data_IF_857814311122
#
_entry.id   IF_857814311122
#
_cell.length_a   1.000
_cell.length_b   1.000
_cell.length_c   1.000
_cell.angle_alpha   90.00
_cell.angle_beta   90.00
_cell.angle_gamma   90.00
#
_symmetry.space_group_name_H-M   'P 1'
#
loop_
_entity.id
_entity.type
_entity.pdbx_description
1 polymer ?
#
# COMPACT_ATOMS: atom_id res chain seq x y z
N UNK A 1 -7.89 -30.72 4.56
CA UNK A 1 -7.24 -29.62 5.60
C UNK A 1 -6.88 -28.69 4.76
N UNK A 2 -5.86 -29.47 4.46
CA UNK A 2 -4.43 -28.95 3.66
C UNK A 2 -4.98 -28.23 1.99
N UNK A 3 -6.11 -28.98 1.97
CA UNK A 3 -6.35 -29.17 -0.05
C UNK A 3 -7.27 -27.89 0.02
N UNK A 4 -8.19 -27.79 0.91
CA UNK A 4 -8.99 -26.22 1.27
C UNK A 4 -8.15 -25.12 1.71
N UNK A 5 -7.28 -25.23 2.21
CA UNK A 5 -6.35 -24.07 2.47
C UNK A 5 -5.53 -23.63 1.10
N UNK A 6 -5.09 -24.33 0.90
CA UNK A 6 -4.01 -24.08 -0.54
C UNK A 6 -4.57 -23.49 -1.57
N UNK A 7 -5.99 -24.05 -1.81
CA UNK A 7 -7.51 -23.35 -2.94
C UNK A 7 -7.32 -21.99 -2.41
N UNK A 8 -8.04 -21.88 -1.09
CA UNK A 8 -8.18 -20.40 -0.68
C UNK A 8 -7.12 -19.41 -0.85
N UNK A 9 -5.93 -20.19 -0.34
CA UNK A 9 -5.09 -19.25 -0.63
C UNK A 9 -4.82 -18.69 -1.81
N UNK A 10 -4.30 -19.56 -3.30
CA UNK A 10 -4.15 -19.11 -4.17
C UNK A 10 -5.62 -18.33 -4.56
N UNK A 11 -6.35 -18.50 -4.04
CA UNK A 11 -7.73 -18.24 -4.81
C UNK A 11 -7.33 -16.23 -4.28
N UNK A 12 -7.46 -15.95 -2.85
CA UNK A 12 -6.94 -14.91 -2.18
C UNK A 12 -5.59 -13.98 -2.95
N UNK A 13 -4.97 -14.79 -3.31
CA UNK A 13 -3.63 -14.27 -3.94
C UNK A 13 -3.64 -13.97 -5.21
N UNK A 14 -4.66 -14.67 -6.18
CA UNK A 14 -5.17 -14.41 -7.84
C UNK A 14 -6.01 -13.18 -7.56
N UNK A 15 -7.04 -13.30 -6.77
CA UNK A 15 -7.96 -12.09 -6.71
C UNK A 15 -7.03 -10.47 -6.00
N UNK A 16 -6.05 -10.83 -5.12
CA UNK A 16 -5.38 -9.42 -4.99
C UNK A 16 -4.80 -9.28 -5.90
N UNK A 17 -3.90 -10.06 -6.95
CA UNK A 17 -3.40 -9.63 -7.61
C UNK A 17 -3.79 -9.10 -9.12
N UNK A 18 -5.23 -9.31 -9.04
CA UNK A 18 -6.45 -8.70 -10.38
C UNK A 18 -6.39 -7.47 -9.84
N UNK A 19 -6.95 -7.20 -8.53
CA UNK A 19 -7.46 -5.87 -8.03
C UNK A 19 -5.94 -5.02 -8.19
N UNK A 20 -4.78 -5.12 -7.77
CA UNK A 20 -3.69 -4.65 -7.62
C UNK A 20 -3.63 -4.42 -9.25
N UNK A 21 -3.54 -5.15 -10.17
CA UNK A 21 -2.78 -4.89 -11.58
C UNK A 21 -3.82 -3.90 -12.39
N UNK A 22 -5.30 -4.11 -11.61
CA UNK A 22 -6.09 -3.05 -12.43
C UNK A 22 -6.05 -1.56 -11.85
N UNK A 23 -5.98 -1.83 -10.64
CA UNK A 23 -5.65 0.29 -9.76
C UNK A 23 -4.15 0.15 -9.89
N UNK A 24 -3.13 -0.14 -10.86
CA UNK A 24 -2.00 -0.37 -10.94
C UNK A 24 -2.02 0.60 -12.47
N UNK A 25 -2.47 -0.31 -13.16
CA UNK A 25 -2.58 -0.10 -14.80
C UNK A 25 -3.83 1.45 -15.21
N UNK A 26 -4.24 1.65 -14.18
CA UNK A 26 -5.47 2.90 -13.85
C UNK A 26 -4.40 4.12 -13.77
N UNK A 27 -3.83 4.10 -12.51
CA UNK A 27 -2.83 4.86 -12.09
C UNK A 27 -1.52 5.01 -13.23
N UNK A 28 -1.44 4.29 -13.79
CA UNK A 28 0.21 3.90 -15.04
C UNK A 28 -0.53 5.33 -16.08
N UNK A 29 -1.65 5.08 -16.66
CA UNK A 29 -2.29 5.52 -17.74
C UNK A 29 -2.67 6.80 -17.18
N UNK A 30 -3.31 6.97 -16.00
CA UNK A 30 -3.16 8.44 -16.11
C UNK A 30 -2.52 9.11 -15.37
N UNK A 31 -1.19 8.78 -14.94
CA UNK A 31 -0.18 9.26 -14.70
C UNK A 31 0.84 9.63 -16.38
N UNK A 32 1.20 8.73 -17.05
CA UNK A 32 1.30 8.81 -18.59
C UNK A 32 0.58 9.96 -19.25
N UNK A 33 -1.05 9.98 -18.84
CA UNK A 33 -1.53 11.59 -19.53
C UNK A 33 -0.96 12.41 -18.72
N UNK A 34 -0.73 12.57 -17.70
CA UNK A 34 -0.23 13.92 -16.70
C UNK A 34 1.08 14.42 -17.25
N UNK A 35 2.24 13.02 -17.15
CA UNK A 35 3.23 13.56 -18.07
C UNK A 35 2.94 14.21 -19.31
N UNK A 36 2.37 13.84 -20.35
CA UNK A 36 2.49 13.99 -21.73
C UNK A 36 1.58 15.65 -21.78
N UNK A 37 0.59 15.83 -20.92
CA UNK A 37 0.00 17.45 -20.48
C UNK A 37 1.29 18.24 -19.98
N UNK A 38 2.14 17.78 -19.31
CA UNK A 38 2.99 18.54 -18.11
C UNK A 38 4.28 18.86 -19.16
N UNK A 39 4.66 18.01 -20.30
CA UNK A 39 5.54 17.94 -21.33
C UNK A 39 5.26 18.80 -22.46
N UNK A 40 3.42 18.71 -22.72
CA UNK A 40 3.03 19.47 -23.82
C UNK A 40 3.27 21.00 -23.35
N UNK A 41 3.00 21.31 -21.95
CA UNK A 41 3.01 22.82 -21.72
C UNK A 41 4.32 23.60 -21.86
N UNK A 42 5.23 22.60 -21.40
CA UNK A 42 6.86 22.93 -21.67
C UNK A 42 7.51 22.86 -23.11
N UNK A 43 6.31 22.87 -24.04
CA UNK A 43 7.02 22.55 -25.63
C UNK A 43 7.95 21.80 -25.73
N UNK A 44 7.79 20.19 -24.86
CA UNK A 44 8.99 19.62 -24.79
C UNK A 44 9.40 17.81 -25.98
N UNK A 45 10.13 18.10 -26.93
CA UNK A 45 9.93 17.19 -27.94
C UNK A 45 9.61 15.85 -27.33
N UNK A 46 8.71 15.04 -28.45
CA UNK A 46 8.05 13.79 -28.05
C UNK A 46 7.31 13.85 -27.04
N UNK A 47 6.80 14.92 -26.09
CA UNK A 47 5.67 15.19 -25.22
C UNK A 47 4.94 13.90 -25.00
N UNK A 48 3.83 13.35 -26.25
CA UNK A 48 3.03 12.25 -25.58
C UNK A 48 3.86 11.14 -25.87
N UNK A 49 4.26 11.13 -26.68
CA UNK A 49 5.90 9.41 -26.69
C UNK A 49 6.50 9.26 -25.50
N UNK A 50 6.57 10.89 -24.47
CA UNK A 50 7.76 10.50 -23.44
C UNK A 50 6.88 10.40 -22.11
N UNK A 51 5.38 11.14 -22.46
CA UNK A 51 4.52 10.94 -21.31
C UNK A 51 4.15 9.89 -21.44
N UNK A 52 3.41 8.96 -22.28
CA UNK A 52 3.09 7.57 -22.01
C UNK A 52 4.29 6.33 -21.90
N UNK A 53 5.10 6.96 -22.41
CA UNK A 53 6.50 5.98 -21.75
C UNK A 53 6.89 5.82 -20.63
N UNK A 54 7.29 7.11 -19.94
CA UNK A 54 7.37 7.30 -18.25
C UNK A 54 6.09 6.53 -17.72
N UNK A 55 4.39 6.44 -18.40
CA UNK A 55 3.51 6.32 -17.44
C UNK A 55 3.51 4.37 -17.55
N UNK A 56 3.82 4.20 -18.85
CA UNK A 56 3.92 2.28 -18.88
C UNK A 56 5.02 1.89 -18.11
N UNK A 57 6.43 2.85 -17.47
CA UNK A 57 7.11 2.31 -16.29
C UNK A 57 6.88 2.63 -15.46
N UNK A 58 5.84 3.63 -14.93
CA UNK A 58 5.00 3.60 -13.73
C UNK A 58 3.96 1.81 -13.49
N UNK A 59 3.71 1.10 -14.20
CA UNK A 59 3.25 -0.04 -14.14
C UNK A 59 3.75 -0.74 -13.06
N UNK A 60 5.19 -0.44 -12.59
CA UNK A 60 6.19 -0.63 -11.24
C UNK A 60 6.63 0.68 -10.72
N UNK A 61 6.40 0.29 -9.71
CA UNK A 61 6.72 2.02 -8.71
C UNK A 61 7.85 1.93 -8.13
N UNK A 62 8.26 2.88 -8.84
CA UNK A 62 9.67 3.74 -8.78
C UNK A 62 10.27 3.39 -10.06
N UNK A 63 9.65 2.73 -10.69
CA UNK A 63 10.45 2.11 -12.33
C UNK A 63 10.52 3.37 -13.21
N UNK A 64 9.19 4.55 -13.07
CA UNK A 64 9.33 5.85 -13.41
C UNK A 64 10.53 6.78 -13.66
N UNK A 65 11.51 6.44 -12.72
CA UNK A 65 12.80 7.08 -12.33
C UNK A 65 13.79 6.68 -13.57
N UNK A 66 13.88 5.65 -14.33
CA UNK A 66 14.23 5.27 -15.67
C UNK A 66 13.88 6.10 -16.87
N UNK A 67 12.44 6.67 -16.79
CA UNK A 67 12.14 8.00 -17.72
C UNK A 67 13.27 9.24 -17.88
N UNK A 68 14.10 9.39 -16.82
CA UNK A 68 14.71 10.13 -16.69
C UNK A 68 15.66 10.36 -17.62
N UNK A 69 16.48 9.10 -18.22
CA UNK A 69 17.47 8.81 -19.39
C UNK A 69 17.03 9.56 -20.62
N UNK A 70 15.72 8.74 -21.27
CA UNK A 70 15.61 10.12 -21.88
C UNK A 70 14.61 11.31 -22.22
N UNK A 71 14.66 11.52 -20.72
CA UNK A 71 14.43 12.88 -20.97
C UNK A 71 15.40 14.17 -20.59
N UNK A 72 16.53 13.71 -20.39
CA UNK A 72 17.78 14.71 -20.33
C UNK A 72 18.33 14.54 -21.88
N UNK A 73 18.29 13.30 -22.99
CA UNK A 73 18.35 12.86 -24.11
C UNK A 73 18.17 13.96 -24.58
N UNK A 74 16.44 14.21 -25.15
CA UNK A 74 15.41 15.02 -25.53
C UNK A 74 15.49 16.50 -24.71
N UNK A 75 15.91 16.41 -24.01
CA UNK A 75 16.46 18.28 -23.01
C UNK A 75 17.65 18.83 -24.12
N UNK A 76 18.99 17.57 -24.66
CA UNK A 76 20.20 18.16 -24.82
C UNK A 76 19.65 18.61 -26.30
N UNK A 77 18.83 17.36 -26.76
CA UNK A 77 18.44 17.60 -28.50
C UNK A 77 17.41 18.74 -28.88
N UNK A 78 17.20 19.83 -27.87
CA UNK A 78 15.83 20.71 -27.04
C UNK A 78 17.18 21.81 -27.61
N UNK A 79 17.85 21.79 -26.91
CA UNK A 79 18.71 22.64 -26.17
C UNK A 79 19.78 22.94 -27.85
N UNK A 80 20.11 21.65 -28.16
CA UNK A 80 20.49 22.47 -29.37
C UNK A 80 19.77 22.70 -30.44
N UNK A 81 18.59 22.34 -30.79
CA UNK A 81 17.91 22.68 -31.70
C UNK A 81 16.92 24.31 -31.66
N UNK A 82 16.83 24.76 -30.64
CA UNK A 82 16.37 26.26 -29.93
C UNK A 82 17.18 27.31 -29.54
N UNK A 83 18.01 27.09 -29.18
CA UNK A 83 19.64 27.20 -28.61
C UNK A 83 19.57 27.55 -27.49
N UNK A 84 18.64 27.09 -26.64
CA UNK A 84 18.25 27.47 -25.26
C UNK A 84 19.21 26.94 -23.92
N UNK A 85 18.94 27.36 -23.29
CA UNK A 85 20.15 27.01 -22.07
C UNK A 85 19.09 25.46 -21.28
N UNK A 86 19.97 24.67 -21.53
CA UNK A 86 19.96 23.52 -21.47
C UNK A 86 19.08 23.02 -20.13
N UNK A 87 20.05 24.05 -18.55
CA UNK A 87 19.76 23.87 -17.53
C UNK A 87 18.37 24.81 -17.50
N UNK A 88 17.87 24.91 -18.14
CA UNK A 88 16.11 25.58 -17.92
C UNK A 88 15.39 24.61 -18.53
N UNK A 89 15.65 24.24 -19.57
CA UNK A 89 14.92 22.68 -20.17
C UNK A 89 14.95 21.71 -19.02
N UNK A 90 16.12 21.61 -18.60
CA UNK A 90 15.89 19.88 -17.53
C UNK A 90 15.21 20.35 -16.26
N UNK A 91 15.68 21.93 -15.86
CA UNK A 91 14.32 22.20 -14.87
C UNK A 91 12.88 22.25 -15.12
N UNK A 92 12.91 22.75 -16.17
CA UNK A 92 10.99 22.72 -16.49
C UNK A 92 10.74 21.06 -16.40
N UNK A 93 11.63 20.02 -16.95
CA UNK A 93 11.06 18.71 -16.92
C UNK A 93 11.43 18.49 -15.70
N UNK A 94 12.30 18.55 -14.69
CA UNK A 94 11.95 18.25 -13.02
C UNK A 94 10.81 18.93 -12.41
N UNK A 95 10.59 19.73 -13.23
CA UNK A 95 9.50 20.01 -12.31
C UNK A 95 7.94 19.99 -12.69
N UNK A 96 7.87 19.24 -13.53
CA UNK A 96 6.70 18.50 -14.36
C UNK A 96 6.89 17.18 -13.75
N UNK A 97 7.69 16.04 -13.44
CA UNK A 97 7.83 15.33 -12.33
C UNK A 97 7.40 15.41 -11.28
N UNK A 98 8.25 16.51 -10.36
CA UNK A 98 8.01 16.99 -9.37
C UNK A 98 5.97 16.71 -9.23
N UNK A 99 5.99 18.03 -9.72
CA UNK A 99 4.34 17.96 -10.01
C UNK A 99 3.03 16.64 -10.12
N UNK A 100 3.97 16.33 -11.28
CA UNK A 100 3.16 14.65 -11.58
C UNK A 100 2.96 13.91 -10.28
N UNK A 101 4.43 13.56 -9.66
CA UNK A 101 4.34 13.20 -8.76
C UNK A 101 3.79 13.57 -7.68
N UNK A 102 3.71 14.72 -6.95
CA UNK A 102 2.85 15.20 -5.87
C UNK A 102 0.95 14.44 -6.28
N UNK A 103 0.85 14.94 -7.67
CA UNK A 103 -0.61 14.61 -7.48
C UNK A 103 -0.72 12.97 -7.69
N UNK A 104 0.35 11.97 -7.93
CA UNK A 104 0.19 10.95 -8.10
C UNK A 104 0.04 10.23 -6.63
N UNK A 105 0.85 11.05 -5.80
CA UNK A 105 0.77 10.06 -3.89
C UNK A 105 0.12 10.98 -3.35
N UNK A 106 -1.05 12.21 -3.90
CA UNK A 106 -1.25 12.16 -3.11
C UNK A 106 -2.99 12.21 -3.31
N UNK A 107 -3.32 12.08 -4.80
CA UNK A 107 -4.47 11.95 -5.74
C UNK A 107 -5.04 10.78 -5.95
N UNK A 108 -4.02 10.54 -6.79
CA UNK A 108 -3.61 8.84 -8.10
C UNK A 108 -4.54 7.77 -7.21
N UNK A 109 -3.42 7.76 -6.29
CA UNK A 109 -3.08 6.81 -5.53
C UNK A 109 -3.95 6.18 -4.08
N UNK A 110 -3.93 6.61 -3.49
CA UNK A 110 -5.31 6.78 -2.59
C UNK A 110 -6.53 6.67 -2.91
N UNK A 111 -6.92 7.86 -4.14
CA UNK A 111 -8.46 7.58 -4.81
C UNK A 111 -8.56 5.86 -5.72
N UNK A 112 -7.65 5.80 -6.30
CA UNK A 112 -7.66 4.71 -7.26
C UNK A 112 -7.51 3.19 -6.47
N UNK A 113 -6.26 3.13 -5.72
CA UNK A 113 -5.91 2.07 -4.83
C UNK A 113 -6.38 1.92 -3.77
N UNK A 114 -7.00 2.70 -2.94
CA UNK A 114 -7.68 2.96 -1.44
C UNK A 114 -6.35 2.51 -0.45
N UNK A 115 -7.08 1.97 0.60
CA UNK A 115 -6.18 1.35 1.16
C UNK A 115 -5.42 -0.18 1.37
N UNK A 116 -5.17 0.04 -0.06
CA UNK A 116 -4.37 -1.33 -0.54
C UNK A 116 -2.89 -0.96 -0.08
N UNK A 117 -2.75 -0.02 -0.25
CA UNK A 117 -1.48 0.86 -0.44
C UNK A 117 -1.31 1.49 0.85
N UNK A 118 -1.74 1.00 2.17
CA UNK A 118 -1.19 1.35 3.44
C UNK A 118 0.04 1.51 3.84
N UNK A 119 0.74 0.71 2.87
CA UNK A 119 2.52 0.27 3.03
C UNK A 119 3.26 1.48 3.69
N UNK A 120 3.84 1.31 3.97
CA UNK A 120 5.47 2.47 4.38
C UNK A 120 6.42 2.46 3.36
N UNK A 121 6.76 3.46 2.43
CA UNK A 121 7.65 3.31 1.72
C UNK A 121 8.45 2.44 1.50
N UNK A 122 9.29 2.86 3.15
CA UNK A 122 10.28 1.53 3.00
C UNK A 122 9.74 0.11 2.91
N UNK A 123 8.90 -0.53 3.26
CA UNK A 123 8.24 -1.71 3.14
C UNK A 123 8.14 -2.08 1.79
N UNK A 124 7.91 -0.91 0.80
CA UNK A 124 7.72 -1.09 -0.30
C UNK A 124 9.02 -1.31 -1.57
N UNK A 125 9.85 -0.35 -1.03
CA UNK A 125 11.36 -0.51 -1.13
C UNK A 125 11.80 -1.71 -1.23
N UNK A 126 11.66 -2.15 -0.06
CA UNK A 126 12.61 -3.51 0.78
C UNK A 126 11.64 -4.60 -0.14
N UNK A 127 10.50 -4.90 -0.61
CA UNK A 127 9.54 -5.62 -1.06
C UNK A 127 10.27 -5.75 -2.05
N UNK A 128 10.66 -4.52 -2.70
CA UNK A 128 10.83 -4.35 -4.65
C UNK A 128 12.49 -5.10 -4.85
N UNK A 129 13.24 -5.02 -3.62
CA UNK A 129 14.18 -5.33 -3.55
C UNK A 129 14.36 -6.60 -3.28
N UNK A 130 13.50 -7.58 -1.88
CA UNK A 130 13.51 -8.94 -2.39
C UNK A 130 13.30 -9.50 -3.49
N UNK A 131 12.01 -9.06 -3.70
CA UNK A 131 11.30 -9.72 -5.04
C UNK A 131 12.31 -9.67 -6.29
N UNK A 132 12.25 -8.16 -6.08
CA UNK A 132 13.57 -8.16 -7.58
C UNK A 132 15.00 -8.93 -7.81
N UNK A 133 15.43 -9.14 -6.52
CA UNK A 133 16.45 -9.90 -6.37
C UNK A 133 16.25 -11.38 -6.57
N UNK A 134 15.06 -12.03 -6.71
CA UNK A 134 14.32 -12.91 -6.55
C UNK A 134 14.05 -13.55 -7.91
N UNK A 135 13.57 -12.96 -8.44
CA UNK A 135 13.18 -12.76 -10.18
C UNK A 135 12.65 -11.75 -10.59
N UNK A 136 13.77 -10.93 -10.72
CA UNK A 136 13.56 -10.05 -11.73
C UNK A 136 13.10 -9.13 -11.68
N UNK A 137 12.79 -8.74 -12.95
CA UNK A 137 11.58 -7.57 -13.65
C UNK A 137 10.01 -8.39 -13.40
N UNK A 138 10.11 -9.67 -12.83
CA UNK A 138 8.97 -10.27 -13.00
C UNK A 138 8.70 -9.91 -11.60
N UNK A 139 9.71 -10.09 -10.56
CA UNK A 139 9.89 -9.56 -8.96
C UNK A 139 9.15 -8.70 -8.11
N UNK A 140 9.64 -7.87 -9.62
CA UNK A 140 9.53 -6.10 -8.92
C UNK A 140 8.04 -5.54 -9.41
N UNK A 141 7.62 -6.36 -10.52
CA UNK A 141 5.95 -6.36 -10.79
C UNK A 141 4.96 -6.97 -9.93
N UNK A 142 5.36 -8.17 -9.48
CA UNK A 142 4.92 -8.81 -8.49
C UNK A 142 4.78 -8.57 -6.90
N UNK A 143 6.23 -7.88 -6.38
CA UNK A 143 6.17 -7.49 -5.15
C UNK A 143 5.46 -7.21 -4.47
N UNK A 144 4.60 -6.15 -4.72
CA UNK A 144 3.83 -5.06 -3.75
C UNK A 144 2.26 -6.39 -3.51
N UNK A 145 1.67 -7.17 -4.61
CA UNK A 145 0.29 -7.92 -4.28
C UNK A 145 0.95 -9.10 -3.01
N UNK A 146 2.30 -9.86 -3.41
CA UNK A 146 2.53 -10.80 -2.68
C UNK A 146 3.21 -10.09 -1.23
N UNK A 147 3.94 -8.82 -1.05
CA UNK A 147 4.27 -8.06 -0.09
C UNK A 147 2.48 -7.86 0.65
N UNK A 148 2.19 -7.48 0.26
CA UNK A 148 0.23 -7.47 0.98
C UNK A 148 -0.27 -8.47 1.40
N UNK A 149 -0.45 -9.92 0.97
CA UNK A 149 -1.00 -10.80 1.12
C UNK A 149 -0.02 -11.25 2.08
N UNK A 150 1.13 -11.35 2.45
CA UNK A 150 1.65 -11.55 3.58
C UNK A 150 1.85 -11.20 4.90
N UNK A 151 1.51 -9.82 4.38
CA UNK A 151 1.38 -8.96 5.50
C UNK A 151 -0.12 -9.09 6.23
N UNK A 152 -1.50 -8.99 4.88
CA UNK A 152 -2.81 -9.29 5.47
C UNK A 152 -2.75 -11.13 6.43
N UNK A 153 -1.97 -11.80 5.54
CA UNK A 153 -2.35 -13.26 6.44
C UNK A 153 -1.25 -13.56 7.33
N UNK A 154 0.16 -12.39 7.60
CA UNK A 154 0.11 -12.24 9.23
C UNK A 154 -0.27 -11.29 9.82
N UNK A 155 -1.20 -10.90 10.07
CA UNK A 155 -1.96 -9.80 11.07
C UNK A 155 -3.23 -10.88 10.89
N UNK A 156 -3.88 -11.87 9.97
CA UNK A 156 -4.79 -12.57 10.04
C UNK A 156 -4.42 -13.70 11.57
N UNK A 157 -3.51 -14.16 11.18
CA UNK A 157 -3.09 -15.57 11.57
C UNK A 157 -2.72 -15.26 13.10
N UNK A 158 -1.67 -14.00 13.29
CA UNK A 158 -0.57 -14.09 14.39
C UNK A 158 -1.47 -12.92 15.16
N UNK A 159 -1.74 -12.08 14.98
CA UNK A 159 -1.87 -10.72 15.63
C UNK A 159 -3.54 -10.90 15.98
N UNK A 160 -4.45 -11.14 14.76
CA UNK A 160 -5.89 -11.82 15.63
C UNK A 160 -5.63 -12.98 16.59
N UNK A 161 -5.10 -13.74 16.88
CA UNK A 161 -4.63 -15.23 17.56
C UNK A 161 -4.48 -14.21 19.35
N UNK A 162 -3.62 -13.47 18.85
CA UNK A 162 -2.94 -12.70 20.42
C UNK A 162 -4.65 -11.98 20.76
N UNK A 163 -5.13 -11.11 20.03
CA UNK A 163 -6.74 -10.45 20.52
C UNK A 163 -7.23 -11.10 21.10
N UNK A 164 -7.68 -12.55 19.84
CA UNK A 164 -8.82 -13.29 20.32
C UNK A 164 -8.45 -13.94 22.26
N UNK A 165 -6.99 -14.32 22.16
CA UNK A 165 -6.78 -14.96 23.37
C UNK A 165 -6.44 -13.71 24.95
N UNK A 166 -6.31 -12.46 24.23
CA UNK A 166 -6.66 -11.49 25.52
C UNK A 166 -7.89 -11.18 26.08
N UNK A 167 -8.75 -10.92 25.26
CA UNK A 167 -10.63 -11.05 25.19
C UNK A 167 -10.66 -12.06 25.86
N UNK A 168 -10.41 -13.11 25.31
CA UNK A 168 -11.09 -14.28 26.36
C UNK A 168 -10.61 -14.09 27.40
N UNK A 169 -9.28 -13.65 27.87
CA UNK A 169 -8.42 -13.55 29.31
C UNK A 169 -9.47 -12.48 30.04
N UNK A 170 -9.93 -11.45 29.60
CA UNK A 170 -10.28 -10.39 30.02
C UNK A 170 -11.89 -10.49 30.53
N UNK A 171 -12.17 -11.35 29.25
CA UNK A 171 -13.93 -11.70 29.62
C UNK A 171 -13.98 -12.62 30.42
N UNK A 172 -12.87 -13.63 31.25
CA UNK A 172 -12.79 -14.55 32.11
C UNK A 172 -12.80 -13.44 33.56
N UNK A 173 -11.91 -13.18 33.48
CA UNK A 173 -11.23 -12.09 34.60
C UNK A 173 -12.91 -11.35 35.15
N UNK A 174 -13.33 -10.66 34.06
CA UNK A 174 -14.30 -10.04 34.39
C UNK A 174 -15.52 -10.81 35.21
N UNK A 175 -15.89 -12.24 34.66
CA UNK A 175 -16.71 -12.62 35.36
C UNK A 175 -16.53 -13.73 36.19
N UNK A 176 -15.19 -14.50 36.69
CA UNK A 176 -14.75 -14.79 38.01
C UNK A 176 -14.44 -13.33 39.08
N UNK A 177 -14.63 -12.16 38.79
CA UNK A 177 -15.14 -11.20 39.66
C UNK A 177 -16.31 -10.67 39.79
N UNK A 178 -17.62 -10.77 38.87
CA UNK A 178 -18.83 -10.98 38.80
C UNK A 178 -19.37 -11.76 39.86
N UNK A 179 -18.92 -13.04 40.11
CA UNK A 179 -19.41 -14.48 40.56
C UNK A 179 -19.00 -13.98 41.81
N UNK A 180 -17.83 -13.57 42.20
CA UNK A 180 -17.34 -13.34 43.58
C UNK A 180 -17.66 -12.02 44.06
N UNK A 181 -18.80 -11.12 43.47
CA UNK A 181 -19.20 -10.09 44.36
C UNK A 181 -20.57 -10.91 44.96
N UNK A 182 -21.36 -11.36 44.08
CA UNK A 182 -22.70 -12.32 43.88
C UNK A 182 -22.29 -13.08 45.50
N UNK A 183 -21.54 -14.06 45.58
CA UNK A 183 -20.95 -14.86 46.29
C UNK A 183 -20.80 -13.85 47.95
N UNK A 184 -19.84 -12.86 47.93
CA UNK A 184 -19.98 -12.03 49.11
C UNK A 184 -21.81 -11.38 49.28
N UNK A 185 -22.13 -11.00 48.02
CA UNK A 185 -23.40 -10.61 48.25
C UNK A 185 -24.15 -11.56 49.14
N UNK A 186 -24.47 -12.88 48.70
CA UNK A 186 -25.19 -13.92 49.07
C UNK A 186 -24.68 -14.17 50.71
N UNK A 187 -23.63 -14.11 50.75
CA UNK A 187 -23.00 -14.38 52.15
C UNK A 187 -23.20 -13.31 53.32
N UNK A 188 -23.01 -12.05 52.84
CA UNK A 188 -23.73 -10.65 53.87
C UNK A 188 -25.17 -11.01 54.14
N UNK A 189 -25.83 -11.76 53.08
CA UNK A 189 -27.33 -11.56 53.41
C UNK A 189 -27.59 -12.91 54.63
N UNK A 190 -27.31 -13.93 54.09
CA UNK A 190 -27.41 -14.76 55.00
C UNK A 190 -26.96 -14.37 56.24
N UNK A 191 -25.64 -13.28 56.64
CA UNK A 191 -25.38 -13.15 57.99
C UNK A 191 -26.75 -12.17 58.24
N UNK A 192 -26.76 -11.23 57.71
CA UNK A 192 -28.12 -10.58 58.28
C UNK A 192 -29.45 -10.91 58.29
N UNK A 193 -29.81 -12.03 57.73
CA UNK A 193 -30.70 -12.89 58.23
C UNK A 193 -30.49 -13.84 59.61
N UNK A 194 -29.21 -14.40 59.66
CA UNK A 194 -29.41 -14.89 60.67
C UNK A 194 -29.11 -14.12 62.22
N UNK A 195 -28.40 -12.82 61.94
CA UNK A 195 -28.49 -12.09 63.17
C UNK A 195 -30.26 -11.36 63.60
N UNK A 196 -31.12 -11.49 62.61
CA UNK A 196 -32.23 -11.29 62.50
C UNK A 196 -33.31 -12.02 63.61
N UNK A 197 -32.87 -13.65 62.86
CA UNK A 197 -33.48 -14.50 64.02
C UNK A 197 -33.04 -15.37 65.10
N UNK A 198 -32.23 -14.48 65.67
CA UNK A 198 -31.67 -14.93 67.38
C UNK A 198 -31.59 -13.84 67.82
N UNK A 199 -32.66 -12.98 67.79
CA UNK A 199 -32.92 -11.98 68.89
C UNK A 199 -33.94 -12.18 68.91
#
# INVERSE_FOLDING_TARGET
>A
KYRTFASNLVHDVQDGMNRYFRGQALVAFCVGILFSIGFLIIDFPMAIALGLFIGALNMVPYLQIIGFLPTILLAILKAADTGQNFWIIIACALAVFAIVQIIQDTFLVPKIMGKITGLNPAIILLSLSIWGSLMGMLGMIIALPLTTLMLSYYQRFIINKEKIKYDEVETTVIRNNAQRIETIRLFNFSLYWKNLTSG
#
